data_IF_829062210662
#
_entry.id   IF_829062210662
#
_cell.length_a   1.000
_cell.length_b   1.000
_cell.length_c   1.000
_cell.angle_alpha   90.00
_cell.angle_beta   90.00
_cell.angle_gamma   90.00
#
_symmetry.space_group_name_H-M   'P 1'
#
loop_
_entity.id
_entity.type
_entity.pdbx_description
1 polymer ?
#
# COMPACT_ATOMS: atom_id res chain seq x y z
N UNK A 1 34.55 13.27 40.22
CA UNK A 1 34.39 13.17 39.24
C UNK A 1 34.17 11.25 38.58
N UNK A 2 34.17 10.59 38.98
CA UNK A 2 33.82 9.36 39.01
C UNK A 2 32.00 9.04 39.24
N UNK A 3 31.56 9.61 39.91
CA UNK A 3 30.17 9.29 39.59
C UNK A 3 29.42 9.91 38.86
N UNK A 4 29.68 11.32 38.26
CA UNK A 4 29.15 11.95 36.91
C UNK A 4 29.40 10.55 35.91
N UNK A 5 30.59 10.21 35.56
CA UNK A 5 31.12 9.40 34.24
C UNK A 5 30.17 7.97 33.99
N UNK A 6 30.03 7.61 35.74
CA UNK A 6 29.35 6.87 35.90
C UNK A 6 27.66 6.78 35.33
N UNK A 7 26.71 8.17 35.62
CA UNK A 7 25.72 8.30 35.93
C UNK A 7 25.55 8.36 34.16
N UNK A 8 26.59 9.19 33.46
CA UNK A 8 26.32 9.35 31.82
C UNK A 8 26.48 8.50 31.20
N UNK A 9 27.39 6.83 31.51
CA UNK A 9 27.19 5.53 30.72
C UNK A 9 25.99 4.96 31.30
N UNK A 10 25.55 4.81 32.01
CA UNK A 10 23.57 4.56 31.99
C UNK A 10 22.97 4.81 31.58
N UNK A 11 23.48 5.99 31.38
CA UNK A 11 22.14 6.70 30.69
C UNK A 11 22.37 6.61 28.78
N UNK A 12 23.47 6.00 28.90
CA UNK A 12 23.80 6.25 27.52
C UNK A 12 23.23 4.31 27.20
N UNK A 13 23.84 3.39 28.13
CA UNK A 13 23.41 1.96 28.20
C UNK A 13 22.30 2.19 27.84
N UNK A 14 21.57 2.64 28.83
CA UNK A 14 20.22 2.82 28.21
C UNK A 14 19.25 2.88 27.45
N UNK A 15 20.03 4.24 26.87
CA UNK A 15 19.34 5.12 25.76
C UNK A 15 19.17 3.43 24.62
N UNK A 16 20.99 3.04 24.70
CA UNK A 16 21.19 2.45 23.43
C UNK A 16 20.15 1.01 23.61
N UNK A 17 19.95 0.46 24.79
CA UNK A 17 19.42 -0.57 24.79
C UNK A 17 17.52 -0.69 24.31
N UNK A 18 16.75 0.71 24.33
CA UNK A 18 15.42 0.87 24.43
C UNK A 18 15.90 1.34 22.98
N UNK A 19 16.64 2.10 21.90
CA UNK A 19 17.40 1.98 20.96
C UNK A 19 17.28 0.55 20.24
N UNK A 20 18.16 -0.65 20.60
CA UNK A 20 17.81 -1.25 20.12
C UNK A 20 17.04 -2.36 19.93
N UNK A 21 16.43 -2.09 21.48
CA UNK A 21 14.79 -3.19 21.37
C UNK A 21 13.71 -2.97 20.54
N UNK A 22 13.60 -1.82 19.87
CA UNK A 22 12.62 -1.41 18.78
C UNK A 22 12.45 -1.60 17.81
N UNK A 23 14.18 -2.40 17.54
CA UNK A 23 13.91 -2.54 15.58
C UNK A 23 13.23 -3.90 15.27
N UNK A 24 13.84 -4.75 16.59
CA UNK A 24 13.39 -6.35 15.74
C UNK A 24 11.85 -6.68 16.67
N UNK A 25 11.19 -6.32 16.99
CA UNK A 25 9.59 -6.10 17.24
C UNK A 25 8.41 -4.84 16.59
N UNK A 26 8.76 -4.76 15.55
CA UNK A 26 8.32 -3.85 14.98
C UNK A 26 7.14 -4.48 14.15
N UNK A 27 5.63 -3.85 14.08
CA UNK A 27 5.02 -4.74 12.87
C UNK A 27 5.41 -4.29 11.23
N UNK A 28 5.66 -4.99 10.64
CA UNK A 28 5.92 -4.62 8.87
C UNK A 28 5.10 -4.49 8.37
N UNK A 29 5.04 -3.98 7.48
CA UNK A 29 3.82 -3.33 6.58
C UNK A 29 3.98 -3.32 5.13
N UNK A 30 3.50 -4.30 3.75
CA UNK A 30 3.90 -4.40 2.95
C UNK A 30 3.07 -3.07 2.06
N UNK A 31 3.40 -1.98 1.27
CA UNK A 31 1.93 -1.33 0.53
C UNK A 31 2.39 -1.25 -0.65
N UNK A 32 1.37 -2.55 -1.81
CA UNK A 32 1.81 -2.90 -3.18
C UNK A 32 0.93 -2.32 -4.12
N UNK A 33 1.26 -1.89 -5.20
CA UNK A 33 0.12 -0.80 -6.02
C UNK A 33 1.10 -0.45 -7.18
N UNK A 34 0.01 0.43 -7.64
CA UNK A 34 0.59 1.04 -8.94
C UNK A 34 1.67 2.33 -8.67
N UNK A 35 1.37 3.80 -9.00
CA UNK A 35 1.38 4.66 -9.51
C UNK A 35 0.56 5.76 -8.08
N UNK A 36 -0.99 5.21 -7.79
CA UNK A 36 -1.31 6.24 -6.63
C UNK A 36 -0.51 5.52 -5.00
N UNK A 37 0.25 4.09 -4.82
CA UNK A 37 0.89 3.97 -3.81
C UNK A 37 2.24 4.38 -4.06
N UNK A 38 3.40 4.68 -5.00
CA UNK A 38 4.72 5.01 -5.26
C UNK A 38 4.47 6.50 -4.75
N UNK A 39 3.58 7.31 -5.34
CA UNK A 39 3.12 8.57 -4.62
C UNK A 39 3.49 9.40 -6.28
N UNK A 40 3.43 8.87 -7.30
CA UNK A 40 3.32 9.88 -8.28
C UNK A 40 3.09 11.03 -8.15
N UNK A 41 3.55 11.64 -8.74
CA UNK A 41 3.07 13.69 -8.64
C UNK A 41 3.28 14.28 -7.31
N UNK A 42 3.85 13.46 -6.30
CA UNK A 42 4.24 14.17 -5.15
C UNK A 42 5.65 14.27 -4.79
N UNK A 43 5.85 15.68 -4.53
CA UNK A 43 7.73 15.55 -4.58
C UNK A 43 8.10 16.34 -2.82
N UNK A 44 8.59 16.00 -1.57
CA UNK A 44 9.34 14.66 -2.04
C UNK A 44 8.37 13.31 -1.92
N UNK A 45 7.68 12.14 -2.71
CA UNK A 45 7.09 11.26 -2.16
C UNK A 45 7.39 10.21 -1.34
N UNK A 46 8.52 10.04 -0.88
CA UNK A 46 9.11 10.01 0.62
C UNK A 46 8.74 10.14 1.35
N UNK A 47 7.70 11.77 1.69
CA UNK A 47 7.70 12.31 2.74
C UNK A 47 5.74 12.38 2.75
N UNK A 48 5.24 12.42 1.37
CA UNK A 48 3.59 12.48 0.55
C UNK A 48 3.33 11.39 0.14
N UNK A 49 3.58 10.23 -0.08
CA UNK A 49 2.86 9.10 -0.45
C UNK A 49 2.01 8.61 0.92
N UNK A 50 0.81 7.58 0.56
CA UNK A 50 0.16 7.56 1.54
C UNK A 50 0.78 6.25 2.25
N UNK A 51 1.75 5.25 1.59
CA UNK A 51 2.61 4.23 2.91
C UNK A 51 3.07 5.64 3.37
N UNK A 52 3.67 6.39 3.08
CA UNK A 52 4.90 7.36 3.97
C UNK A 52 3.92 8.36 5.36
N UNK A 53 2.76 8.66 4.61
CA UNK A 53 1.75 9.15 5.75
C UNK A 53 1.14 7.91 6.72
N UNK A 54 0.85 7.01 6.48
CA UNK A 54 0.93 5.63 7.16
C UNK A 54 1.62 5.58 8.22
N UNK A 55 2.72 5.16 7.80
CA UNK A 55 3.66 5.02 8.87
C UNK A 55 4.05 6.20 9.90
N UNK A 56 3.73 7.38 9.53
CA UNK A 56 3.93 8.36 10.02
C UNK A 56 2.20 8.61 11.60
N UNK A 57 1.28 8.15 10.61
CA UNK A 57 0.47 7.87 12.08
C UNK A 57 0.23 6.61 12.76
N UNK A 58 0.99 5.90 12.26
CA UNK A 58 1.31 4.40 13.19
C UNK A 58 2.22 4.50 14.19
N UNK A 59 3.41 5.26 13.29
CA UNK A 59 4.55 5.42 14.51
C UNK A 59 5.52 4.62 14.78
N UNK A 60 6.28 4.43 15.72
CA UNK A 60 7.38 3.19 15.49
C UNK A 60 7.50 2.38 15.68
N UNK A 61 6.01 1.73 15.91
CA UNK A 61 6.06 0.65 16.46
C UNK A 61 5.73 -0.09 14.84
N UNK A 62 5.57 0.70 13.84
CA UNK A 62 5.71 -0.04 12.73
C UNK A 62 6.44 0.38 11.89
N UNK A 63 6.93 -0.36 10.70
CA UNK A 63 7.59 -0.71 9.76
C UNK A 63 6.98 -0.26 8.17
N UNK A 64 6.71 0.63 7.39
CA UNK A 64 5.59 0.54 6.16
C UNK A 64 6.40 0.84 5.14
N UNK A 65 6.97 -0.44 4.38
CA UNK A 65 6.90 -0.49 2.96
C UNK A 65 6.95 0.13 1.79
N UNK A 66 6.88 0.53 0.89
CA UNK A 66 6.25 1.54 -0.34
C UNK A 66 7.14 0.56 -1.32
N UNK A 67 6.41 -0.42 -2.34
CA UNK A 67 6.35 -1.46 -3.15
C UNK A 67 5.72 -1.00 -4.19
N UNK A 68 5.07 0.69 -4.26
CA UNK A 68 4.45 1.24 -5.59
C UNK A 68 5.72 0.86 -6.59
N UNK A 69 4.90 0.53 -7.98
CA UNK A 69 5.77 0.75 -9.16
C UNK A 69 4.52 1.35 -10.14
N UNK A 70 5.27 2.39 -10.66
CA UNK A 70 3.88 3.50 -11.63
C UNK A 70 3.80 2.30 -12.71
N UNK A 71 2.79 2.88 -13.12
CA UNK A 71 2.19 1.94 -14.23
C UNK A 71 1.79 0.05 -14.40
N UNK A 72 2.18 -0.30 -13.36
CA UNK A 72 1.69 -1.24 -12.86
C UNK A 72 0.43 -2.06 -13.20
N UNK A 73 0.37 -3.64 -14.02
CA UNK A 73 -0.75 -4.64 -14.40
C UNK A 73 -0.76 -5.22 -13.18
N UNK A 74 -1.83 -6.39 -13.24
CA UNK A 74 -1.89 -7.73 -12.70
C UNK A 74 -1.82 -8.47 -13.94
N UNK A 75 -1.79 -8.34 -15.07
CA UNK A 75 -1.94 -9.22 -16.24
C UNK A 75 -0.21 -9.59 -16.40
N UNK A 76 0.14 -10.89 -16.20
CA UNK A 76 1.38 -11.03 -16.61
C UNK A 76 2.04 -11.25 -17.58
N UNK A 77 1.44 -11.29 -19.07
CA UNK A 77 1.94 -10.90 -20.45
C UNK A 77 2.58 -9.64 -20.64
N UNK A 78 1.87 -8.97 -19.74
CA UNK A 78 2.14 -7.00 -20.31
C UNK A 78 3.89 -6.50 -19.65
N UNK A 79 3.98 -5.94 -20.67
CA UNK A 79 5.29 -5.13 -19.92
C UNK A 79 5.22 -4.56 -19.14
N UNK A 80 3.98 -3.99 -18.42
CA UNK A 80 4.06 -3.24 -16.91
C UNK A 80 3.55 -4.51 -16.01
N UNK A 81 3.53 -5.52 -16.00
CA UNK A 81 3.08 -6.29 -15.35
C UNK A 81 3.76 -6.29 -13.64
N UNK A 82 3.33 -6.09 -13.00
CA UNK A 82 3.91 -6.04 -11.19
C UNK A 82 4.82 -7.11 -11.08
N UNK A 83 4.45 -8.32 -11.84
CA UNK A 83 5.10 -9.43 -11.14
C UNK A 83 6.84 -9.47 -11.70
N UNK A 84 6.97 -8.40 -12.54
CA UNK A 84 8.10 -8.20 -13.56
C UNK A 84 9.28 -7.12 -12.72
N UNK A 85 8.62 -6.37 -11.65
CA UNK A 85 9.36 -5.44 -10.78
C UNK A 85 10.18 -5.77 -9.74
N UNK A 86 11.07 -5.03 -9.40
CA UNK A 86 11.99 -5.07 -8.64
C UNK A 86 11.24 -5.40 -7.44
N UNK A 87 10.13 -4.48 -7.34
CA UNK A 87 9.76 -4.35 -5.93
C UNK A 87 8.63 -5.48 -5.77
N UNK A 88 8.01 -6.29 -6.83
CA UNK A 88 7.49 -7.54 -6.65
C UNK A 88 8.87 -8.49 -5.58
N UNK A 89 9.89 -8.49 -6.31
CA UNK A 89 10.83 -8.99 -6.08
C UNK A 89 10.61 -9.19 -4.55
N UNK A 90 11.38 -7.79 -4.30
CA UNK A 90 11.69 -7.77 -3.08
C UNK A 90 10.28 -7.75 -1.75
N UNK A 91 9.00 -7.25 -2.34
CA UNK A 91 8.15 -7.88 -1.45
C UNK A 91 7.52 -8.82 -1.37
N UNK A 92 7.76 -9.79 -2.03
CA UNK A 92 7.61 -11.68 -1.83
C UNK A 92 8.33 -11.94 -1.30
N UNK A 93 9.64 -11.81 -1.45
CA UNK A 93 10.52 -12.30 -0.25
C UNK A 93 10.91 -12.05 0.81
N UNK A 94 10.47 -10.75 1.02
CA UNK A 94 10.30 -9.83 2.82
C UNK A 94 9.33 -10.19 3.57
N UNK A 95 9.45 -10.56 4.65
CA UNK A 95 8.57 -11.25 5.79
C UNK A 95 7.58 -10.03 6.28
N UNK A 96 6.52 -9.87 6.29
CA UNK A 96 5.81 -8.82 6.49
C UNK A 96 4.38 -9.32 7.73
N UNK A 97 3.88 -8.89 8.17
CA UNK A 97 2.74 -9.11 9.21
C UNK A 97 1.55 -8.68 8.43
N UNK A 98 1.39 -7.69 7.16
CA UNK A 98 0.26 -7.21 6.80
C UNK A 98 0.90 -6.52 5.28
N UNK A 99 -0.16 -7.58 4.23
CA UNK A 99 0.25 -6.62 2.98
C UNK A 99 -0.96 -6.01 2.88
N UNK A 100 -0.42 -4.58 1.90
CA UNK A 100 -1.99 -3.81 1.38
C UNK A 100 -1.85 -3.89 0.04
N UNK A 101 -2.27 -4.55 -0.80
CA UNK A 101 -2.92 -4.85 -2.20
C UNK A 101 -3.63 -3.38 -2.84
N UNK A 102 -3.03 -2.95 -3.60
CA UNK A 102 -3.92 -1.68 -4.57
C UNK A 102 -3.33 -1.79 -5.78
N UNK A 103 -4.04 -2.64 -6.40
CA UNK A 103 -3.46 -2.50 -8.07
C UNK A 103 -4.74 -2.63 -8.73
N UNK A 104 -4.94 -2.40 -10.39
CA UNK A 104 -6.12 -2.44 -11.46
C UNK A 104 -6.66 -1.01 -11.91
N UNK A 105 -5.45 -0.07 -11.48
CA UNK A 105 -5.79 1.29 -11.84
C UNK A 105 -5.32 1.10 -14.17
N UNK A 106 -3.97 0.68 -13.46
CA UNK A 106 -3.68 0.84 -14.96
C UNK A 106 -4.63 -0.39 -16.09
N UNK A 107 -4.92 -1.51 -15.63
CA UNK A 107 -5.60 -2.80 -16.05
C UNK A 107 -7.21 -2.25 -16.66
N UNK A 108 -7.59 -1.11 -16.08
CA UNK A 108 -8.39 -0.36 -17.03
C UNK A 108 -8.23 0.30 -18.82
N UNK A 109 -7.08 0.51 -18.70
CA UNK A 109 -6.68 1.04 -20.04
C UNK A 109 -7.05 -0.09 -21.18
N UNK A 110 -6.93 -0.94 -20.88
CA UNK A 110 -6.97 -2.86 -21.52
C UNK A 110 -7.81 -3.84 -20.81
N UNK A 111 -8.77 -3.45 -20.18
CA UNK A 111 -9.40 -4.77 -19.55
C UNK A 111 -9.69 -5.53 -20.28
N UNK A 112 -9.42 -6.55 -19.66
CA UNK A 112 -9.39 -8.09 -20.27
C UNK A 112 -10.59 -9.05 -19.07
N UNK A 113 -11.35 -9.61 -19.85
CA UNK A 113 -12.07 -10.45 -18.60
C UNK A 113 -11.64 -11.61 -17.43
N UNK A 114 -10.50 -11.85 -17.96
CA UNK A 114 -8.84 -12.64 -17.15
C UNK A 114 -8.89 -12.03 -16.05
N UNK A 115 -9.13 -10.86 -15.40
CA UNK A 115 -8.62 -9.79 -14.85
C UNK A 115 -8.20 -10.47 -13.55
N UNK A 116 -9.83 -11.42 -12.62
CA UNK A 116 -9.71 -11.65 -11.63
C UNK A 116 -8.48 -13.25 -11.68
N UNK A 117 -8.59 -14.02 -12.74
CA UNK A 117 -7.58 -14.95 -12.99
C UNK A 117 -5.95 -14.17 -12.57
N UNK A 118 -5.43 -13.29 -13.22
CA UNK A 118 -4.26 -12.88 -13.18
C UNK A 118 -4.53 -12.40 -11.82
N UNK A 119 -5.24 -11.40 -10.99
CA UNK A 119 -5.11 -10.76 -9.69
C UNK A 119 -4.91 -11.81 -8.57
N UNK A 120 -5.81 -13.38 -8.61
CA UNK A 120 -5.50 -14.37 -8.09
C UNK A 120 -3.95 -15.39 -8.21
N UNK A 121 -3.77 -15.48 -9.59
CA UNK A 121 -2.27 -15.74 -9.57
C UNK A 121 -1.34 -14.93 -9.22
N UNK A 122 -1.58 -13.48 -9.02
CA UNK A 122 -0.43 -12.62 -8.19
C UNK A 122 -0.38 -13.05 -6.84
N UNK A 123 -1.46 -13.08 -6.36
CA UNK A 123 -1.81 -13.02 -4.76
C UNK A 123 -1.10 -14.94 -4.23
N UNK A 124 -1.35 -15.62 -4.88
CA UNK A 124 -0.34 -16.54 -5.04
C UNK A 124 1.06 -16.70 -5.01
N UNK A 125 1.82 -16.01 -5.90
CA UNK A 125 2.64 -15.96 -5.80
C UNK A 125 3.46 -15.37 -4.62
N UNK A 126 2.55 -15.19 -3.78
CA UNK A 126 3.09 -14.04 -2.45
C UNK A 126 3.20 -15.85 -1.50
N UNK A 127 4.37 -16.06 -0.52
CA UNK A 127 4.14 -16.63 0.26
C UNK A 127 3.75 -16.52 1.40
N UNK A 128 2.23 -16.07 1.81
CA UNK A 128 1.61 -15.17 2.90
C UNK A 128 2.19 -15.84 4.22
N UNK A 129 2.98 -15.60 5.09
CA UNK A 129 3.22 -15.74 6.84
C UNK A 129 1.49 -16.32 7.00
N UNK A 130 1.44 -17.65 7.48
CA UNK A 130 0.32 -18.00 8.40
C UNK A 130 -0.38 -16.68 9.34
N UNK A 131 0.37 -15.55 10.22
CA UNK A 131 -0.08 -15.10 10.59
C UNK A 131 -0.33 -13.69 10.19
N UNK A 132 0.28 -13.31 8.99
CA UNK A 132 0.30 -12.32 7.93
C UNK A 132 -1.35 -11.98 7.59
N UNK A 133 -1.62 -10.68 7.51
CA UNK A 133 -3.12 -10.17 7.17
C UNK A 133 -2.70 -9.70 6.19
N UNK A 134 -3.58 -9.97 4.91
CA UNK A 134 -3.66 -9.12 3.44
C UNK A 134 -5.16 -8.47 3.41
N UNK A 135 -4.92 -7.72 2.88
CA UNK A 135 -5.85 -6.40 2.83
C UNK A 135 -5.95 -6.28 1.13
N UNK A 136 -6.65 -6.37 0.60
CA UNK A 136 -6.87 -6.04 -1.02
C UNK A 136 -7.78 -4.50 -1.08
N UNK A 137 -7.32 -3.70 -1.30
CA UNK A 137 -7.62 -2.16 -1.88
C UNK A 137 -8.63 -2.26 -3.17
N UNK A 138 -9.36 -2.05 -3.36
CA UNK A 138 -10.36 -1.64 -5.07
C UNK A 138 -9.22 -0.13 -5.41
N UNK A 139 -9.09 0.19 -6.81
CA UNK A 139 -8.69 1.34 -7.47
C UNK A 139 -9.61 2.40 -6.55
N UNK A 140 -8.69 3.49 -6.55
CA UNK A 140 -9.44 5.06 -6.02
C UNK A 140 -9.94 5.48 -7.48
N UNK A 141 -11.18 6.64 -7.54
CA UNK A 141 -12.07 6.79 -8.42
C UNK A 141 -10.99 7.72 -9.52
N UNK A 142 -11.13 7.11 -11.04
CA UNK A 142 -10.90 8.30 -11.60
C UNK A 142 -11.14 9.19 -12.11
N UNK A 143 -11.27 10.58 -12.26
CA UNK A 143 -12.18 11.35 -12.72
C UNK A 143 -12.09 12.24 -13.99
N UNK A 144 -10.99 11.74 -14.28
CA UNK A 144 -11.26 11.65 -15.95
C UNK A 144 -10.12 10.48 -16.39
N UNK A 145 -10.48 10.36 -18.31
CA UNK A 145 -9.96 9.55 -18.57
C UNK A 145 -8.28 9.90 -19.00
N UNK A 146 -7.50 10.60 -18.30
CA UNK A 146 -5.85 10.57 -18.34
C UNK A 146 -5.32 9.71 -18.26
N UNK A 147 -4.31 9.27 -19.08
CA UNK A 147 -3.37 8.50 -19.29
C UNK A 147 -4.48 7.21 -20.32
N UNK A 148 -5.24 7.62 -19.78
CA UNK A 148 -6.19 6.22 -20.60
C UNK A 148 -6.86 5.72 -19.64
N UNK A 149 -6.89 6.03 -18.76
CA UNK A 149 -7.68 4.74 -17.41
C UNK A 149 -9.25 5.28 -17.88
N UNK A 150 -9.83 3.93 -17.82
CA UNK A 150 -10.97 3.78 -17.88
C UNK A 150 -12.14 3.83 -16.45
N UNK A 151 -12.74 4.72 -15.66
CA UNK A 151 -13.24 5.03 -14.62
C UNK A 151 -14.60 3.87 -15.16
N UNK A 152 -15.06 3.92 -16.09
CA UNK A 152 -16.55 2.80 -15.98
C UNK A 152 -16.09 1.84 -15.65
N UNK A 153 -15.07 1.12 -16.19
CA UNK A 153 -14.45 0.08 -15.79
C UNK A 153 -14.04 -0.29 -14.41
N UNK A 154 -13.36 0.78 -14.25
CA UNK A 154 -12.53 0.72 -12.39
C UNK A 154 -14.05 0.45 -12.10
N UNK A 155 -15.03 1.52 -11.78
CA UNK A 155 -16.32 1.47 -10.66
C UNK A 155 -17.60 -0.28 -11.29
N UNK A 156 -17.18 -0.85 -12.66
CA UNK A 156 -18.35 -1.49 -12.58
C UNK A 156 -17.44 -3.02 -12.97
N UNK A 157 -16.26 -3.36 -12.96
CA UNK A 157 -15.48 -4.71 -13.77
C UNK A 157 -14.60 -4.74 -12.82
N UNK A 158 -13.39 -3.94 -12.71
CA UNK A 158 -12.55 -4.18 -11.52
C UNK A 158 -12.64 -3.72 -9.93
N UNK A 159 -13.27 -2.95 -9.31
CA UNK A 159 -13.72 -2.84 -8.16
C UNK A 159 -15.06 -3.94 -7.79
N UNK A 160 -15.82 -4.55 -8.90
CA UNK A 160 -16.24 -5.77 -8.08
C UNK A 160 -15.70 -7.00 -8.51
N UNK A 161 -14.36 -7.35 -9.22
CA UNK A 161 -14.06 -8.48 -8.96
C UNK A 161 -12.79 -8.36 -7.75
N UNK A 162 -12.51 -7.28 -7.61
CA UNK A 162 -11.66 -7.34 -6.46
C UNK A 162 -12.00 -7.82 -5.12
N UNK A 163 -13.88 -7.33 -4.93
CA UNK A 163 -14.15 -7.34 -3.87
C UNK A 163 -14.93 -9.01 -3.87
N UNK A 164 -14.96 -9.18 -4.66
CA UNK A 164 -15.39 -10.87 -4.95
C UNK A 164 -13.48 -11.69 -4.69
N UNK A 165 -12.77 -11.65 -5.22
CA UNK A 165 -11.78 -11.94 -4.90
C UNK A 165 -11.12 -12.15 -3.48
N UNK A 166 -11.75 -10.85 -2.93
CA UNK A 166 -11.28 -10.42 -0.83
C UNK A 166 -12.70 -11.83 -0.47
N UNK A 167 -13.66 -11.83 -0.81
CA UNK A 167 -14.83 -12.69 -0.33
C UNK A 167 -14.58 -14.21 -0.40
N UNK A 168 -14.20 -14.39 -1.56
CA UNK A 168 -13.35 -16.13 -1.92
C UNK A 168 -12.18 -16.72 -1.36
N UNK A 169 -11.29 -15.26 -0.67
CA UNK A 169 -10.30 -15.76 -0.66
C UNK A 169 -10.07 -15.28 1.37
N UNK A 170 -10.81 -14.66 1.78
CA UNK A 170 -11.36 -14.63 3.20
C UNK A 170 -9.97 -13.54 3.51
N UNK A 171 -10.01 -12.49 2.41
CA UNK A 171 -9.05 -11.24 2.48
C UNK A 171 -9.82 -10.29 3.28
N UNK A 172 -9.03 -9.42 3.94
CA UNK A 172 -9.97 -7.89 4.26
C UNK A 172 -10.23 -7.29 3.08
N UNK A 173 -11.20 -6.31 2.94
CA UNK A 173 -11.13 -5.13 1.95
C UNK A 173 -11.27 -3.83 2.87
N UNK A 174 -10.83 -3.11 1.78
CA UNK A 174 -10.48 -1.57 1.75
C UNK A 174 -11.33 -1.43 0.25
N UNK A 175 -12.42 -0.60 0.44
CA UNK A 175 -12.96 -0.02 -1.08
C UNK A 175 -12.69 1.70 -1.06
N UNK A 176 -11.64 1.55 -1.75
CA UNK A 176 -11.08 2.52 -1.95
C UNK A 176 -11.79 3.83 -2.89
N UNK A 177 -12.29 2.91 -3.76
CA UNK A 177 -13.15 3.74 -5.08
C UNK A 177 -14.46 4.30 -4.57
N UNK A 178 -14.95 3.64 -3.06
CA UNK A 178 -15.86 4.52 -2.60
C UNK A 178 -15.73 5.35 -1.51
N UNK A 179 -14.77 5.16 -0.76
CA UNK A 179 -14.24 6.07 0.04
C UNK A 179 -13.31 7.13 -0.27
N UNK A 180 -12.93 7.28 -1.72
CA UNK A 180 -11.81 8.20 -2.23
C UNK A 180 -12.64 8.69 -3.17
N UNK A 181 -13.81 9.29 -2.87
CA UNK A 181 -14.60 10.11 -3.88
C UNK A 181 -15.02 11.07 -4.05
N UNK A 182 -14.34 12.02 -3.38
CA UNK A 182 -14.20 13.47 -3.38
C UNK A 182 -13.05 14.01 -4.35
N UNK A 183 -13.08 14.57 -5.10
CA UNK A 183 -12.56 15.22 -6.51
C UNK A 183 -11.40 15.76 -5.71
N UNK A 184 -11.37 16.63 -4.81
CA UNK A 184 -10.32 17.17 -3.81
C UNK A 184 -8.79 16.68 -3.72
N UNK A 185 -9.21 14.96 -3.66
CA UNK A 185 -7.88 14.40 -3.25
C UNK A 185 -7.39 14.11 -4.36
N UNK A 186 -7.56 14.74 -5.48
CA UNK A 186 -6.60 14.66 -6.59
C UNK A 186 -6.01 15.60 -6.98
N UNK A 187 -4.81 15.49 -8.01
CA UNK A 187 -3.95 16.04 -8.90
C UNK A 187 -4.67 16.41 -9.90
N UNK A 188 -4.41 17.57 -10.77
CA UNK A 188 -5.26 17.97 -12.18
C UNK A 188 -5.55 17.04 -13.17
N UNK A 189 -4.78 15.78 -12.64
CA UNK A 189 -4.87 14.51 -14.43
C UNK A 189 -6.15 14.07 -13.83
N UNK A 190 -6.93 14.16 -12.26
CA UNK A 190 -7.88 13.43 -11.93
C UNK A 190 -7.54 11.54 -11.41
N UNK A 191 -6.47 11.46 -11.79
CA UNK A 191 -6.45 10.05 -11.63
C UNK A 191 -5.56 9.70 -10.42
N UNK A 192 -4.13 10.68 -10.10
CA UNK A 192 -3.31 10.96 -9.31
C UNK A 192 -3.91 11.25 -7.97
N UNK A 193 -3.34 10.57 -6.80
CA UNK A 193 -4.01 11.20 -5.12
C UNK A 193 -2.96 12.35 -5.22
N UNK A 194 -3.86 13.41 -4.38
CA UNK A 194 -2.55 14.83 -4.35
C UNK A 194 -1.94 14.60 -2.70
N UNK A 195 -1.47 15.65 -1.85
CA UNK A 195 -1.06 14.65 -0.86
C UNK A 195 -1.96 15.10 0.17
N UNK A 196 -3.02 15.68 -0.09
CA UNK A 196 -4.24 15.72 0.91
C UNK A 196 -4.87 14.65 0.72
N UNK A 197 -5.19 13.51 -0.46
CA UNK A 197 -5.82 12.52 -1.11
C UNK A 197 -4.71 11.10 -0.49
N UNK A 198 -3.61 11.21 -0.76
CA UNK A 198 -2.88 10.47 0.12
C UNK A 198 -2.87 10.33 1.52
N UNK A 199 -2.59 11.57 2.35
CA UNK A 199 -3.02 11.47 3.86
C UNK A 199 -4.52 10.86 4.16
N UNK A 200 -5.96 11.76 3.78
CA UNK A 200 -7.11 10.96 3.68
C UNK A 200 -6.92 9.62 3.71
N UNK A 201 -6.54 8.65 2.86
CA UNK A 201 -5.73 7.63 2.36
C UNK A 201 -5.68 6.29 3.55
N UNK A 202 -4.40 7.36 3.88
CA UNK A 202 -3.71 6.44 4.84
C UNK A 202 -4.45 6.20 6.64
N UNK A 203 -5.20 7.62 6.88
CA UNK A 203 -6.20 8.00 7.83
C UNK A 203 -6.84 6.83 7.73
N UNK A 204 -7.54 6.65 6.71
CA UNK A 204 -8.72 5.84 6.22
C UNK A 204 -8.48 4.09 6.67
N UNK A 205 -7.01 4.03 6.14
CA UNK A 205 -6.31 2.93 6.33
C UNK A 205 -6.38 2.57 7.73
N UNK A 206 -5.50 3.28 8.04
CA UNK A 206 -5.23 2.98 9.49
C UNK A 206 -6.56 3.11 10.67
N UNK A 207 -7.59 3.75 10.58
CA UNK A 207 -8.42 4.10 11.29
C UNK A 207 -9.34 2.14 11.27
N UNK A 208 -9.53 1.62 10.16
CA UNK A 208 -10.19 0.70 9.95
C UNK A 208 -9.46 -0.61 10.19
N UNK A 209 -7.65 -0.61 10.08
CA UNK A 209 -7.63 -2.18 10.42
C UNK A 209 -6.27 -1.95 11.51
N UNK A 210 -5.50 -0.61 11.81
CA UNK A 210 -4.25 -0.64 12.93
C UNK A 210 -5.12 0.18 14.35
N UNK A 211 -6.07 0.15 14.27
CA UNK A 211 -6.50 1.12 15.74
C UNK A 211 -7.43 -0.28 16.25
N UNK A 212 -7.45 -0.31 17.23
CA UNK A 212 -8.10 -1.62 18.46
C UNK A 212 -9.00 -0.52 18.82
N UNK A 213 -10.04 -1.11 18.54
CA UNK A 213 -11.85 -0.32 19.00
C UNK A 213 -11.45 -1.70 20.48
#
# INVERSE_FOLDING_TARGET
>A
MKKALLLSLIVSIGLYSVFTLSSDEATHIACIGDSNTIGHGLFPALWFSYPSKLQVFLGLNFRVHNYGVAGSTVYHSDRYSYTKSDSFKESSEAKHDYFIFMLGTNDSKNYRNDFSLHYKDLLKRYDFPETSKVILCTPPVAFSDHWGIRNDLLRTKIRGAILKIAKEGGYRIFDAHLKMSDKTYYQDDGVHLNAKGAQKLAELLKDEFFVSH
#
